data_IF_254673671830
#
_entry.id   IF_254673671830
#
_cell.length_a   1.000
_cell.length_b   1.000
_cell.length_c   1.000
_cell.angle_alpha   90.00
_cell.angle_beta   90.00
_cell.angle_gamma   90.00
#
_symmetry.space_group_name_H-M   'P 1'
#
loop_
_entity.id
_entity.type
_entity.pdbx_description
1 polymer ?
#
# COMPACT_ATOMS: atom_id res chain seq x y z
N UNK A 1 10.11 -10.93 5.75
CA UNK A 1 9.13 -9.73 5.58
C UNK A 1 8.60 -10.72 4.34
N UNK A 2 6.80 -11.42 4.43
CA UNK A 2 6.31 -11.80 3.66
C UNK A 2 5.93 -10.74 2.55
N UNK A 3 6.52 -10.80 1.48
CA UNK A 3 6.03 -9.83 0.50
C UNK A 3 4.40 -10.23 -0.18
N UNK A 4 3.73 -9.01 0.37
CA UNK A 4 1.68 -9.46 0.09
C UNK A 4 1.85 -9.10 -1.76
N UNK A 5 2.10 -9.99 -2.73
CA UNK A 5 1.16 -10.13 -3.68
C UNK A 5 0.84 -8.39 -4.22
N UNK A 6 1.02 -7.97 -4.98
CA UNK A 6 0.36 -6.06 -5.16
C UNK A 6 0.56 -5.29 -4.06
N UNK A 7 1.39 -5.28 -3.20
CA UNK A 7 1.24 -4.44 -1.77
C UNK A 7 2.92 -4.05 -1.99
N UNK A 8 3.75 -3.12 -2.13
CA UNK A 8 5.14 -2.60 -2.20
C UNK A 8 5.04 -1.85 -0.38
N UNK A 9 5.79 -1.91 0.27
CA UNK A 9 6.45 -1.20 1.40
C UNK A 9 7.53 0.08 1.10
N UNK A 10 6.91 0.89 1.16
CA UNK A 10 7.70 2.12 1.61
C UNK A 10 8.63 2.77 2.72
N UNK A 11 9.71 2.29 2.84
CA UNK A 11 9.87 2.13 4.04
C UNK A 11 11.69 2.89 3.50
N UNK A 12 11.80 4.64 3.18
CA UNK A 12 13.18 4.91 3.41
C UNK A 12 13.41 5.86 4.32
N UNK A 13 14.52 5.76 4.92
CA UNK A 13 14.71 6.52 5.92
C UNK A 13 15.36 7.85 5.89
N UNK A 14 15.70 8.05 4.95
CA UNK A 14 15.61 9.64 3.82
C UNK A 14 14.37 10.09 3.51
N UNK A 15 13.47 9.39 2.99
CA UNK A 15 12.36 10.36 2.18
C UNK A 15 11.41 10.49 3.10
N UNK A 16 10.47 11.62 3.14
CA UNK A 16 9.13 12.35 3.50
C UNK A 16 7.92 11.22 3.26
N UNK A 17 8.18 10.19 3.40
CA UNK A 17 7.48 9.30 2.56
C UNK A 17 7.77 7.77 3.02
N UNK A 18 6.70 7.47 4.50
CA UNK A 18 6.67 6.27 4.90
C UNK A 18 5.17 5.46 4.20
N UNK A 19 5.09 4.31 3.70
CA UNK A 19 4.01 4.40 3.52
C UNK A 19 3.74 2.54 2.70
N UNK A 20 2.48 2.00 2.29
CA UNK A 20 2.73 1.52 1.29
C UNK A 20 1.72 1.26 0.23
N UNK A 21 2.06 1.26 -0.91
CA UNK A 21 1.71 1.24 -2.28
C UNK A 21 1.07 0.04 -2.72
N UNK A 22 -0.11 0.36 -3.22
CA UNK A 22 -1.13 -0.93 -3.64
C UNK A 22 -0.60 -0.59 -5.43
N UNK A 23 -0.78 -1.84 -6.01
CA UNK A 23 -0.42 -1.46 -7.38
C UNK A 23 -1.15 -2.65 -8.03
N UNK A 24 -2.39 -2.38 -8.60
CA UNK A 24 -3.25 -3.83 -9.38
C UNK A 24 -3.18 -3.59 -10.64
N UNK A 25 -2.97 -4.52 -11.52
CA UNK A 25 -3.56 -4.49 -12.68
C UNK A 25 -4.21 -5.40 -13.63
N UNK A 26 -5.31 -5.48 -13.76
CA UNK A 26 -6.43 -5.92 -14.12
C UNK A 26 -6.99 -5.44 -15.59
N UNK A 27 -7.71 -6.75 -16.28
CA UNK A 27 -7.86 -6.22 -17.46
C UNK A 27 -7.74 -4.52 -18.66
N UNK A 28 -6.59 -4.60 -18.53
CA UNK A 28 -6.13 -3.42 -18.90
C UNK A 28 -5.83 -2.00 -18.23
N UNK A 29 -6.82 -1.94 -17.08
CA UNK A 29 -6.64 -0.78 -15.82
C UNK A 29 -5.34 -1.03 -14.80
N UNK A 30 -4.82 -0.03 -15.05
CA UNK A 30 -4.19 -0.25 -13.67
C UNK A 30 -4.55 0.70 -12.38
N UNK A 31 -4.49 0.10 -11.22
CA UNK A 31 -4.96 0.74 -10.02
C UNK A 31 -3.56 1.15 -9.11
N UNK A 32 -3.59 2.33 -8.82
CA UNK A 32 -2.15 2.73 -8.09
C UNK A 32 -2.70 3.31 -6.78
N UNK A 33 -2.53 3.15 -5.59
CA UNK A 33 -3.09 3.70 -4.84
C UNK A 33 -1.88 3.77 -3.44
N UNK A 34 -1.51 4.89 -3.00
CA UNK A 34 -0.73 5.04 -1.92
C UNK A 34 -1.31 5.35 -0.32
N UNK A 35 -0.81 4.84 0.39
CA UNK A 35 -1.26 4.48 1.85
C UNK A 35 -0.36 5.09 2.83
N UNK A 36 0.10 6.63 3.06
CA UNK A 36 1.18 7.23 4.32
C UNK A 36 0.70 6.52 5.30
N UNK A 37 1.83 6.28 6.27
CA UNK A 37 1.68 6.11 7.83
C UNK A 37 1.14 7.14 8.23
N UNK A 38 1.83 8.38 8.13
CA UNK A 38 1.27 10.00 8.16
C UNK A 38 -0.01 9.89 8.40
N UNK A 39 -0.67 9.72 7.20
CA UNK A 39 -2.29 10.13 7.16
C UNK A 39 -3.29 9.16 7.72
N UNK A 40 -2.84 7.36 7.71
CA UNK A 40 -2.97 6.65 8.19
C UNK A 40 -3.14 6.42 9.95
N UNK A 41 -2.15 6.95 10.24
CA UNK A 41 -1.81 6.87 11.99
C UNK A 41 -0.93 5.50 12.01
N UNK A 42 -0.14 5.06 11.60
CA UNK A 42 1.31 4.17 11.58
C UNK A 42 0.91 2.87 10.52
N UNK A 43 2.40 2.20 10.54
CA UNK A 43 2.54 1.22 9.70
C UNK A 43 1.06 -0.04 9.63
N UNK A 44 1.03 -0.16 10.97
CA UNK A 44 -0.24 -1.31 10.93
C UNK A 44 -1.63 -0.46 10.49
N UNK A 45 -2.11 0.67 10.70
CA UNK A 45 -3.42 0.90 10.24
C UNK A 45 -3.18 1.12 8.55
N UNK A 46 -1.91 2.17 8.20
CA UNK A 46 -1.82 1.85 6.59
C UNK A 46 -1.59 0.70 6.04
N UNK A 47 -1.38 -0.44 6.30
CA UNK A 47 -1.33 -2.16 6.35
C UNK A 47 -2.58 -2.24 5.96
N UNK A 48 -3.51 -2.18 6.91
CA UNK A 48 -4.92 -2.74 7.08
C UNK A 48 -5.25 -2.08 6.01
N UNK A 49 -5.45 -0.73 6.31
CA UNK A 49 -6.00 0.15 4.67
C UNK A 49 -5.53 -0.45 3.45
N UNK A 50 -4.36 -0.65 3.09
CA UNK A 50 -4.04 -1.40 2.06
C UNK A 50 -4.77 -2.78 1.60
N UNK A 51 -4.80 -3.29 2.64
CA UNK A 51 -5.22 -4.84 2.96
C UNK A 51 -6.84 -4.98 2.02
N UNK A 52 -7.22 -3.88 3.23
CA UNK A 52 -9.03 -3.41 2.71
C UNK A 52 -9.14 -3.58 1.23
N UNK A 53 -8.42 -2.47 0.72
CA UNK A 53 -8.49 -1.52 -0.40
C UNK A 53 -7.90 -3.01 -1.19
N UNK A 54 -7.01 -3.75 -1.27
CA UNK A 54 -7.18 -4.89 -2.40
C UNK A 54 -7.93 -5.94 -1.57
N UNK A 55 -8.65 -6.17 -0.68
CA UNK A 55 -9.49 -7.12 -0.92
C UNK A 55 -11.10 -6.61 -1.57
N UNK A 56 -11.14 -5.34 -1.56
CA UNK A 56 -12.23 -4.79 -2.49
C UNK A 56 -12.00 -4.73 -3.77
N UNK A 57 -11.17 -4.52 -4.58
CA UNK A 57 -10.32 -4.99 -5.71
C UNK A 57 -10.10 -6.24 -6.49
N UNK A 58 -10.37 -7.37 -5.71
CA UNK A 58 -10.19 -8.24 -6.04
C UNK A 58 -10.98 -9.18 -6.59
#
# INVERSE_FOLDING_TARGET
>A
MKSKRNLTRFTYDTTAFQGWRLCLSRAGTTFTKYFSDKKYGGPKKSLSSAEHALAELK
#
